data_IF_665356994703
#
_entry.id   IF_665356994703
#
_cell.length_a   1.000
_cell.length_b   1.000
_cell.length_c   1.000
_cell.angle_alpha   90.00
_cell.angle_beta   90.00
_cell.angle_gamma   90.00
#
_symmetry.space_group_name_H-M   'P 1'
#
loop_
_entity.id
_entity.type
_entity.pdbx_description
1 polymer ?
#
# COMPACT_ATOMS: atom_id res chain seq x y z
N UNK A 1 5.50 -16.77 8.37
CA UNK A 1 5.18 -15.75 8.73
C UNK A 1 3.22 -15.39 8.34
N UNK A 2 2.97 -16.69 7.55
CA UNK A 2 1.63 -16.57 7.55
C UNK A 2 0.73 -17.17 8.57
N UNK A 3 1.37 -18.05 9.51
CA UNK A 3 0.57 -18.13 10.69
C UNK A 3 0.06 -16.63 11.75
N UNK A 4 1.28 -15.93 11.77
CA UNK A 4 1.40 -14.86 12.63
C UNK A 4 -0.14 -13.94 12.05
N UNK A 5 0.04 -13.45 10.87
CA UNK A 5 -0.79 -13.17 9.97
C UNK A 5 -1.86 -13.38 10.30
N UNK A 6 -2.17 -14.74 10.47
CA UNK A 6 -3.98 -15.65 10.28
C UNK A 6 -4.25 -15.10 11.73
N UNK A 7 -3.23 -15.43 12.83
CA UNK A 7 -3.93 -14.99 14.31
C UNK A 7 -3.94 -13.61 14.58
N UNK A 8 -3.47 -12.86 13.79
CA UNK A 8 -3.46 -11.18 13.98
C UNK A 8 -5.13 -11.08 13.53
N UNK A 9 -5.52 -11.59 12.41
CA UNK A 9 -7.19 -11.20 12.04
C UNK A 9 -8.05 -12.07 12.50
N UNK A 10 -7.83 -13.38 12.97
CA UNK A 10 -8.78 -13.96 13.90
C UNK A 10 -9.06 -13.44 15.06
N UNK A 11 -7.65 -13.38 15.97
CA UNK A 11 -8.11 -13.09 17.57
C UNK A 11 -7.70 -12.14 17.67
N UNK A 12 -7.10 -11.19 17.06
CA UNK A 12 -7.31 -9.53 17.70
C UNK A 12 -7.79 -8.50 16.99
N UNK A 13 -8.53 -8.93 15.79
CA UNK A 13 -9.01 -8.09 14.86
C UNK A 13 -9.06 -7.56 13.73
N UNK A 14 -7.49 -7.70 13.72
CA UNK A 14 -6.59 -6.62 12.58
C UNK A 14 -7.32 -6.87 11.12
N UNK A 15 -7.35 -6.08 10.52
CA UNK A 15 -7.76 -5.86 9.23
C UNK A 15 -6.83 -6.62 8.08
N UNK A 16 -6.57 -7.28 7.15
CA UNK A 16 -5.72 -7.85 6.36
C UNK A 16 -5.90 -7.11 5.16
N UNK A 17 -4.97 -6.11 4.83
CA UNK A 17 -4.81 -6.17 3.04
C UNK A 17 -3.60 -6.73 2.84
N UNK A 18 -4.22 -7.27 1.31
CA UNK A 18 -3.84 -8.67 0.70
C UNK A 18 -3.32 -7.93 -0.70
N UNK A 19 -2.16 -7.75 -0.99
CA UNK A 19 -1.80 -7.36 -2.36
C UNK A 19 -0.87 -8.89 -2.96
N UNK A 20 -1.53 -9.21 -3.75
CA UNK A 20 -0.81 -10.36 -4.61
C UNK A 20 -1.33 -10.89 -5.58
N UNK A 21 -0.80 -11.26 -6.83
CA UNK A 21 -1.52 -11.64 -8.00
C UNK A 21 -2.12 -13.01 -7.75
N UNK A 22 -1.43 -13.75 -7.20
CA UNK A 22 -2.19 -15.11 -6.56
C UNK A 22 -3.31 -15.45 -5.76
N UNK A 23 -3.46 -16.55 -5.86
CA UNK A 23 -4.33 -16.42 -4.82
C UNK A 23 -3.96 -17.35 -3.82
N UNK A 24 -3.86 -16.87 -2.81
CA UNK A 24 -2.42 -17.76 -1.43
C UNK A 24 -4.20 -18.17 -0.30
N UNK A 25 -3.33 -19.04 0.47
CA UNK A 25 -3.98 -19.37 1.62
C UNK A 25 -4.11 -18.21 2.56
N UNK A 26 -3.76 -17.06 2.37
CA UNK A 26 -4.41 -15.67 2.98
C UNK A 26 -5.88 -15.06 2.55
N UNK A 27 -6.55 -15.61 1.16
CA UNK A 27 -7.19 -14.95 0.30
C UNK A 27 -8.32 -14.54 1.65
N UNK A 28 -8.93 -16.05 2.09
CA UNK A 28 -9.91 -15.98 2.63
C UNK A 28 -10.17 -15.22 4.31
N UNK A 29 -8.99 -14.93 4.48
CA UNK A 29 -8.76 -13.63 5.61
C UNK A 29 -8.63 -12.38 5.62
N UNK A 30 -8.51 -12.02 4.02
CA UNK A 30 -8.50 -11.06 3.56
C UNK A 30 -9.43 -10.17 3.80
N UNK A 31 -9.56 -8.67 4.51
CA UNK A 31 -10.30 -7.16 4.46
C UNK A 31 -11.04 -7.13 2.96
N UNK A 32 -9.52 -6.80 2.06
CA UNK A 32 -9.62 -6.27 0.97
C UNK A 32 -8.26 -7.17 0.43
N UNK A 33 -8.37 -7.86 -0.34
CA UNK A 33 -7.78 -8.67 -2.02
C UNK A 33 -7.66 -7.63 -2.92
N UNK A 34 -6.13 -7.37 -3.11
CA UNK A 34 -5.78 -6.54 -4.49
C UNK A 34 -5.12 -7.74 -5.40
N UNK A 35 -5.57 -7.60 -6.79
CA UNK A 35 -4.70 -8.63 -7.22
C UNK A 35 -4.12 -7.29 -8.58
N UNK A 36 -3.47 -6.99 -8.41
CA UNK A 36 -2.64 -6.15 -9.89
C UNK A 36 -1.77 -6.99 -10.78
N UNK A 37 -1.93 -6.36 -11.85
CA UNK A 37 -1.00 -6.85 -13.11
C UNK A 37 0.57 -6.84 -12.74
N UNK A 38 1.05 -7.98 -13.02
CA UNK A 38 2.41 -8.10 -12.54
C UNK A 38 3.53 -7.06 -13.08
N UNK A 39 4.11 -6.72 -11.51
CA UNK A 39 5.47 -5.66 -12.11
C UNK A 39 4.54 -4.14 -12.05
N UNK A 40 3.54 -3.96 -11.98
CA UNK A 40 2.79 -2.55 -11.66
C UNK A 40 2.48 -2.39 -9.77
N UNK A 41 3.60 -3.26 -8.80
CA UNK A 41 3.30 -2.84 -7.79
C UNK A 41 3.75 -1.15 -7.33
N UNK A 42 4.84 -0.76 -7.88
CA UNK A 42 4.91 0.89 -7.57
C UNK A 42 4.18 1.48 -8.17
N UNK A 43 3.14 1.32 -8.93
CA UNK A 43 2.29 2.37 -9.56
C UNK A 43 0.75 2.08 -8.07
N UNK A 44 0.71 0.94 -7.64
CA UNK A 44 0.06 0.73 -6.40
C UNK A 44 0.05 1.73 -5.47
N UNK A 45 1.27 1.44 -4.96
CA UNK A 45 1.85 1.48 -4.06
C UNK A 45 1.71 3.62 -3.77
N UNK A 46 2.21 3.68 -4.95
CA UNK A 46 2.41 5.62 -5.20
C UNK A 46 0.80 5.85 -5.39
N UNK A 47 -0.15 5.39 -6.45
CA UNK A 47 -1.34 5.18 -5.69
C UNK A 47 -2.42 5.69 -4.36
N UNK A 48 -1.71 4.86 -3.88
CA UNK A 48 -2.37 4.70 -2.36
C UNK A 48 -1.72 5.65 -1.34
N UNK A 49 -0.41 5.93 -1.90
CA UNK A 49 0.11 7.37 -0.74
C UNK A 49 -0.50 8.28 -1.50
N UNK A 50 -1.09 8.50 -2.78
CA UNK A 50 -1.39 9.92 -3.37
C UNK A 50 -2.87 9.84 -2.27
N UNK A 51 -3.58 9.17 -2.58
CA UNK A 51 -4.55 9.50 -1.91
C UNK A 51 -4.82 9.45 -0.25
N UNK A 52 -3.67 8.76 0.47
CA UNK A 52 -3.40 9.55 1.81
C UNK A 52 -2.78 11.00 1.95
N UNK A 53 -2.41 11.61 1.08
CA UNK A 53 -1.66 12.29 1.14
C UNK A 53 -2.81 13.49 0.35
N UNK A 54 -3.28 13.24 -0.80
CA UNK A 54 -4.86 14.42 -1.02
C UNK A 54 -5.66 14.14 0.15
N UNK A 55 -5.83 13.17 1.13
CA UNK A 55 -6.77 13.45 1.90
C UNK A 55 -6.78 13.99 3.04
N UNK A 56 -5.07 13.79 3.17
CA UNK A 56 -4.40 14.41 4.53
C UNK A 56 -4.84 13.61 6.18
N UNK A 57 -4.91 11.96 5.40
CA UNK A 57 -4.63 11.23 6.45
C UNK A 57 -3.77 10.40 6.95
N UNK A 58 -2.55 10.81 6.74
CA UNK A 58 -1.01 10.90 7.29
C UNK A 58 -1.09 11.99 8.62
N UNK A 59 0.51 11.07 8.97
CA UNK A 59 0.26 11.50 10.40
C UNK A 59 1.20 13.11 10.22
N UNK A 60 0.73 14.07 10.13
CA UNK A 60 1.49 15.31 9.91
C UNK A 60 2.66 15.88 10.84
N UNK A 61 2.35 15.17 12.12
CA UNK A 61 3.82 15.70 13.03
C UNK A 61 4.61 14.77 12.63
N UNK A 62 4.46 13.20 12.84
CA UNK A 62 5.05 12.20 12.47
C UNK A 62 5.84 12.60 10.85
N UNK A 63 5.57 13.02 10.43
CA UNK A 63 6.36 13.65 8.70
C UNK A 63 7.17 14.61 8.73
N UNK A 64 6.46 15.87 9.32
CA UNK A 64 7.49 17.06 9.59
C UNK A 64 8.62 16.84 10.67
N UNK A 65 8.19 15.84 11.43
CA UNK A 65 9.56 15.70 12.87
C UNK A 65 10.53 14.66 12.21
N UNK A 66 10.41 13.67 11.28
CA UNK A 66 11.02 12.76 11.13
C UNK A 66 10.85 12.21 9.89
N UNK A 67 11.01 12.86 8.92
CA UNK A 67 10.90 12.70 7.70
C UNK A 67 11.79 13.97 6.66
N UNK A 68 12.27 13.81 5.70
CA UNK A 68 12.36 14.59 4.84
C UNK A 68 11.82 14.74 3.79
N UNK A 69 12.39 15.82 2.67
CA UNK A 69 11.65 15.51 1.04
C UNK A 69 10.35 15.72 0.98
N UNK A 70 9.10 15.56 1.88
CA UNK A 70 7.61 15.28 1.63
C UNK A 70 7.44 15.87 0.45
N UNK A 71 7.71 17.17 0.03
CA UNK A 71 7.09 18.29 -0.99
C UNK A 71 7.63 17.59 -1.99
N UNK A 72 8.36 16.92 -2.57
CA UNK A 72 9.53 16.32 -3.84
C UNK A 72 8.48 15.04 -3.69
N UNK A 73 8.27 14.52 -2.96
CA UNK A 73 7.34 13.01 -2.85
C UNK A 73 5.84 13.22 -3.07
N UNK A 74 5.08 14.53 -2.30
CA UNK A 74 4.41 14.85 -3.58
C UNK A 74 3.73 15.36 -4.46
N UNK A 75 4.89 16.06 -4.71
CA UNK A 75 4.98 16.19 -5.93
C UNK A 75 5.20 15.16 -7.45
N UNK A 76 6.15 14.18 -6.85
CA UNK A 76 5.95 13.21 -7.95
C UNK A 76 5.31 12.19 -8.15
N UNK A 77 3.92 12.21 -6.70
CA UNK A 77 2.61 11.51 -6.73
C UNK A 77 1.66 12.31 -7.74
N UNK A 78 1.96 13.50 -8.33
CA UNK A 78 1.11 14.04 -8.77
C UNK A 78 0.30 13.51 -10.26
N UNK A 79 1.57 12.55 -10.50
CA UNK A 79 1.89 11.39 -12.01
C UNK A 79 0.68 10.20 -12.17
N UNK A 80 0.65 10.34 -10.54
CA UNK A 80 -0.08 8.61 -10.21
C UNK A 80 -1.37 8.86 -9.92
N UNK A 81 -2.25 9.77 -10.83
CA UNK A 81 -4.18 10.06 -11.12
C UNK A 81 -4.47 8.56 -10.60
N UNK A 82 -5.55 8.17 -10.16
CA UNK A 82 -6.36 7.17 -10.12
C UNK A 82 -6.94 6.58 -11.31
N UNK A 83 -7.14 7.58 -12.00
CA UNK A 83 -7.32 6.81 -13.87
C UNK A 83 -6.27 6.44 -13.84
N UNK A 84 -5.00 6.74 -14.32
CA UNK A 84 -3.85 5.57 -14.62
C UNK A 84 -3.42 5.14 -13.89
N UNK A 85 -3.51 5.01 -12.52
CA UNK A 85 -2.96 3.69 -11.89
C UNK A 85 -4.55 2.51 -11.97
N UNK A 86 -5.37 2.73 -11.88
CA UNK A 86 -6.33 2.11 -12.50
C UNK A 86 -5.86 1.36 -13.97
N UNK A 87 -5.60 2.08 -14.57
CA UNK A 87 -5.21 1.35 -15.94
C UNK A 87 -3.96 0.57 -16.28
N UNK A 88 -3.04 0.84 -15.07
CA UNK A 88 -2.27 0.48 -15.38
C UNK A 88 -1.86 -0.66 -14.54
N UNK A 89 -2.78 -1.18 -13.51
CA UNK A 89 -3.08 -2.07 -12.20
C UNK A 89 -3.60 -2.66 -12.69
N UNK A 90 -4.73 -2.39 -13.47
CA UNK A 90 -5.99 -2.85 -13.29
C UNK A 90 -6.81 -3.00 -11.98
N UNK A 91 -6.40 -2.83 -11.39
CA UNK A 91 -7.44 -2.31 -9.81
C UNK A 91 -8.36 -1.11 -9.86
N UNK A 92 -9.51 -1.25 -9.90
CA UNK A 92 -10.64 -0.47 -9.85
C UNK A 92 -10.01 0.91 -8.84
N UNK A 93 -10.36 2.31 -9.08
CA UNK A 93 -9.89 3.34 -8.58
C UNK A 93 -10.61 3.25 -7.27
N UNK A 94 -12.14 2.66 -7.09
CA UNK A 94 -12.76 2.45 -5.18
C UNK A 94 -11.65 1.83 -4.91
N UNK A 95 -11.56 0.84 -5.20
CA UNK A 95 -10.75 -0.15 -4.35
C UNK A 95 -9.24 0.35 -4.22
N UNK A 96 -8.89 1.50 -4.98
CA UNK A 96 -7.27 1.34 -5.06
C UNK A 96 -7.74 2.72 -3.38
N UNK A 97 -8.48 3.54 -3.17
CA UNK A 97 -9.18 4.66 -2.40
C UNK A 97 -9.73 3.66 -1.34
N UNK A 98 -10.63 2.61 -1.02
CA UNK A 98 -10.83 2.24 0.15
C UNK A 98 -9.45 1.24 0.87
N UNK A 99 -8.47 1.11 0.13
CA UNK A 99 -7.51 0.53 0.67
C UNK A 99 -6.39 1.34 1.37
N UNK A 100 -6.29 2.91 0.36
CA UNK A 100 -5.73 3.47 1.38
C UNK A 100 -6.30 4.33 2.46
N UNK A 101 -7.30 4.56 2.47
CA UNK A 101 -8.28 4.57 3.92
C UNK A 101 -8.23 3.93 4.59
N UNK A 102 -8.12 2.40 4.32
CA UNK A 102 -8.50 1.27 5.44
C UNK A 102 -7.28 1.63 6.23
N UNK A 103 -5.94 1.52 5.70
CA UNK A 103 -4.77 1.38 5.90
C UNK A 103 -4.37 2.59 7.09
N UNK A 104 -4.47 4.00 6.04
CA UNK A 104 -4.24 5.25 6.87
C UNK A 104 -5.48 5.60 8.47
N UNK A 105 -6.30 5.26 8.75
CA UNK A 105 -7.08 5.04 10.02
C UNK A 105 -6.82 3.40 10.61
N UNK A 106 -5.53 3.51 10.38
CA UNK A 106 -5.56 2.39 11.46
C UNK A 106 -4.50 2.59 12.49
N UNK A 107 -4.98 2.58 13.72
CA UNK A 107 -4.08 2.72 14.55
C UNK A 107 -2.74 2.23 14.92
N UNK A 108 -2.35 1.16 14.36
CA UNK A 108 -1.07 0.32 13.61
C UNK A 108 -1.13 -0.45 12.74
N UNK A 109 -0.68 -0.33 11.99
CA UNK A 109 -0.28 -0.68 10.68
C UNK A 109 0.68 -1.59 10.56
N UNK A 110 1.29 -2.94 9.44
CA UNK A 110 2.58 -3.21 9.32
C UNK A 110 2.50 -3.94 8.35
N UNK A 111 3.80 -3.21 7.26
CA UNK A 111 3.77 -3.87 5.85
C UNK A 111 4.75 -5.36 6.17
N UNK A 112 4.08 -6.48 5.67
CA UNK A 112 5.13 -7.69 5.89
C UNK A 112 5.15 -7.79 3.98
N UNK A 113 6.22 -7.63 3.39
CA UNK A 113 6.76 -8.24 1.85
C UNK A 113 7.77 -9.47 2.45
N UNK A 114 7.98 -9.60 0.68
CA UNK A 114 8.98 -10.72 0.47
C UNK A 114 9.51 -10.77 -1.13
N UNK A 115 9.54 -12.10 -1.70
CA UNK A 115 10.32 -12.16 -2.84
C UNK A 115 9.25 -11.42 -3.75
N UNK A 116 7.98 -11.54 -3.90
CA UNK A 116 7.25 -10.63 -4.27
C UNK A 116 7.32 -9.29 -5.17
N UNK A 117 7.94 -8.77 -4.06
CA UNK A 117 8.31 -7.35 -4.01
C UNK A 117 10.10 -7.29 -4.53
N UNK A 118 10.88 -7.74 -4.33
CA UNK A 118 12.44 -7.81 -4.24
C UNK A 118 13.03 -8.10 -5.30
N UNK A 119 11.90 -9.38 -6.12
CA UNK A 119 12.62 -10.16 -6.70
C UNK A 119 12.15 -9.51 -8.44
N UNK A 120 12.00 -8.35 -8.82
CA UNK A 120 11.58 -7.48 -9.72
C UNK A 120 12.69 -6.56 -10.26
N UNK A 121 12.58 -6.30 -11.52
CA UNK A 121 13.12 -5.20 -12.00
C UNK A 121 13.43 -3.62 -11.53
N UNK A 122 12.43 -3.50 -10.74
CA UNK A 122 12.09 -2.18 -9.82
C UNK A 122 11.72 -2.89 -8.90
N UNK A 123 12.71 -3.84 -8.18
CA UNK A 123 12.37 -4.12 -6.83
C UNK A 123 12.89 -3.17 -5.86
N UNK A 124 13.92 -2.27 -6.13
CA UNK A 124 14.86 -1.20 -5.51
C UNK A 124 13.06 0.39 -5.14
N UNK A 125 12.71 0.36 -6.24
CA UNK A 125 11.75 1.25 -6.48
C UNK A 125 10.43 1.23 -5.65
N UNK A 126 9.98 -0.47 -5.42
CA UNK A 126 8.81 -1.04 -4.72
C UNK A 126 9.41 -0.93 -3.07
N UNK A 127 10.58 -1.37 -2.97
CA UNK A 127 10.64 -0.79 -1.79
C UNK A 127 10.81 0.61 -1.11
N UNK A 128 11.27 1.32 -1.95
CA UNK A 128 10.82 2.73 -1.55
C UNK A 128 9.96 3.10 -1.47
N UNK A 129 8.71 2.70 -2.26
CA UNK A 129 7.57 3.04 -1.99
C UNK A 129 6.97 2.32 -1.10
N UNK A 130 7.11 1.32 -0.44
CA UNK A 130 6.37 0.72 0.82
C UNK A 130 6.85 1.36 1.85
N UNK A 131 8.05 1.80 1.98
CA UNK A 131 9.59 2.66 2.70
C UNK A 131 8.23 3.99 3.31
N UNK A 132 8.38 4.64 2.00
CA UNK A 132 7.53 5.82 2.25
C UNK A 132 5.72 6.14 2.04
N UNK A 133 5.43 4.92 2.08
CA UNK A 133 4.00 4.54 2.15
C UNK A 133 3.78 4.64 3.91
N UNK A 134 4.85 3.66 4.51
CA UNK A 134 5.04 3.62 5.71
C UNK A 134 5.09 4.70 6.82
N UNK A 135 5.41 6.02 5.79
CA UNK A 135 6.18 7.19 7.39
C UNK A 135 5.32 8.07 6.14
N UNK A 136 4.11 8.04 5.85
CA UNK A 136 2.60 8.81 5.92
C UNK A 136 2.05 8.12 7.01
#
# INVERSE_FOLDING_TARGET
>A
MGYAIKRAVKYKGAKLLLIDVRPTKLVPFAHICLKPKVGTDVALLNGLSRVIIEERLFDEEFVARKTDNFDELSDSLKSYTLEWVERVTGIPKQDIERAARTLAEAEWASIVYGNGITQHVNGVDSVMALANLAML
#
